data_IF_189091506090
#
_entry.id   IF_189091506090
#
_cell.length_a   1.000
_cell.length_b   1.000
_cell.length_c   1.000
_cell.angle_alpha   90.00
_cell.angle_beta   90.00
_cell.angle_gamma   90.00
#
_symmetry.space_group_name_H-M   'P 1'
#
loop_
_entity.id
_entity.type
_entity.pdbx_description
1 polymer ?
#
# COMPACT_ATOMS: atom_id res chain seq x y z
N UNK A 1 4.96 39.40 -10.07
CA UNK A 1 6.39 38.31 -9.56
C UNK A 1 6.29 36.65 -9.83
N UNK A 2 6.98 36.66 -10.67
CA UNK A 2 7.44 35.36 -10.92
C UNK A 2 8.13 34.32 -10.01
N UNK A 3 7.56 33.29 -9.35
CA UNK A 3 8.64 32.02 -9.47
C UNK A 3 8.04 30.65 -10.17
N UNK A 4 8.22 30.26 -11.18
CA UNK A 4 7.57 28.98 -11.78
C UNK A 4 8.53 27.92 -11.49
N UNK A 5 8.56 26.79 -10.60
CA UNK A 5 9.69 26.08 -10.13
C UNK A 5 9.87 24.91 -11.30
N UNK A 6 10.68 24.97 -12.29
CA UNK A 6 10.84 23.94 -12.40
C UNK A 6 12.04 22.79 -12.06
N UNK A 7 10.89 21.60 -11.86
CA UNK A 7 11.95 20.90 -11.92
C UNK A 7 11.55 19.59 -12.57
N UNK A 8 12.45 19.93 -13.98
CA UNK A 8 12.61 18.50 -14.74
C UNK A 8 13.71 17.76 -14.71
N UNK A 9 13.70 16.81 -13.98
CA UNK A 9 15.10 15.73 -14.17
C UNK A 9 14.63 15.02 -15.28
N UNK A 10 15.17 15.01 -16.43
CA UNK A 10 15.23 13.69 -17.23
C UNK A 10 16.04 12.63 -17.25
N UNK A 11 15.82 11.69 -17.69
CA UNK A 11 16.59 10.99 -18.88
C UNK A 11 16.30 9.79 -19.08
N UNK A 12 15.36 9.40 -20.49
CA UNK A 12 15.42 8.35 -20.95
C UNK A 12 15.91 7.72 -21.21
N UNK A 13 16.39 6.30 -21.06
CA UNK A 13 17.30 5.06 -21.51
C UNK A 13 16.35 3.79 -22.28
N UNK A 14 16.48 3.90 -23.40
CA UNK A 14 16.03 2.77 -24.96
C UNK A 14 16.88 2.20 -24.82
N UNK A 15 16.42 0.79 -24.55
CA UNK A 15 17.96 -0.32 -24.91
C UNK A 15 16.83 -1.57 -25.65
N UNK A 16 16.67 -1.18 -26.63
CA UNK A 16 15.74 -2.04 -27.56
C UNK A 16 16.90 -2.88 -28.51
N UNK A 17 16.91 -4.40 -29.15
CA UNK A 17 17.20 -4.99 -29.93
C UNK A 17 18.54 -5.75 -29.46
N UNK A 18 18.17 -7.52 -29.16
CA UNK A 18 18.43 -8.05 -30.12
C UNK A 18 17.54 -9.16 -30.55
N UNK A 19 16.36 -9.03 -31.67
CA UNK A 19 16.02 -10.31 -32.07
C UNK A 19 16.84 -10.88 -33.11
N UNK A 20 16.88 -12.37 -32.87
CA UNK A 20 18.37 -13.12 -33.23
C UNK A 20 17.69 -14.10 -33.98
N UNK A 21 17.17 -14.67 -35.13
CA UNK A 21 16.85 -16.30 -35.43
C UNK A 21 18.34 -16.86 -35.55
N UNK A 22 18.37 -17.70 -34.88
CA UNK A 22 19.20 -19.06 -34.51
C UNK A 22 18.82 -20.50 -33.77
N UNK A 23 17.98 -21.12 -35.02
CA UNK A 23 17.95 -22.60 -34.84
C UNK A 23 19.33 -23.60 -33.94
N UNK A 24 19.20 -24.24 -33.60
CA UNK A 24 19.64 -25.36 -33.15
C UNK A 24 20.89 -25.48 -31.70
N UNK A 25 20.15 -26.78 -30.60
CA UNK A 25 20.42 -27.93 -30.16
C UNK A 25 19.66 -28.12 -29.18
N UNK A 26 19.04 -29.48 -29.01
CA UNK A 26 18.81 -30.59 -28.30
C UNK A 26 19.52 -30.80 -27.57
N UNK A 27 18.77 -30.43 -25.79
CA UNK A 27 19.59 -30.89 -24.88
C UNK A 27 18.59 -31.24 -23.87
N UNK A 28 17.88 -32.50 -23.25
CA UNK A 28 17.18 -33.14 -22.36
C UNK A 28 17.64 -32.12 -21.18
N UNK A 29 17.02 -31.63 -19.88
CA UNK A 29 17.45 -31.94 -18.54
C UNK A 29 16.20 -32.21 -18.18
N UNK A 30 15.70 -32.95 -17.78
CA UNK A 30 14.75 -33.51 -16.33
C UNK A 30 15.55 -33.07 -15.21
N UNK A 31 14.43 -31.66 -14.61
CA UNK A 31 15.59 -31.72 -13.25
C UNK A 31 14.12 -30.63 -12.59
N UNK A 32 13.21 -31.66 -11.84
CA UNK A 32 11.98 -31.49 -11.34
C UNK A 32 11.78 -30.60 -9.95
N UNK A 33 10.93 -29.63 -9.96
CA UNK A 33 10.49 -28.22 -9.90
C UNK A 33 10.28 -28.85 -8.30
N UNK A 34 11.19 -28.08 -7.21
CA UNK A 34 10.76 -27.82 -5.91
C UNK A 34 9.98 -26.28 -5.49
N UNK A 35 8.78 -26.46 -6.48
CA UNK A 35 7.96 -25.40 -6.38
C UNK A 35 7.24 -25.41 -5.33
N UNK A 36 7.80 -25.16 -3.78
CA UNK A 36 6.95 -24.75 -2.81
C UNK A 36 5.92 -23.70 -3.07
N UNK A 37 4.46 -24.38 -3.53
CA UNK A 37 3.27 -23.30 -3.76
C UNK A 37 3.05 -23.13 -2.48
N UNK A 38 3.79 -21.63 -2.43
CA UNK A 38 3.25 -20.50 -1.09
C UNK A 38 1.71 -20.22 -1.93
N UNK A 39 1.01 -21.56 -1.82
CA UNK A 39 -0.66 -20.95 -1.25
C UNK A 39 -0.76 -19.50 -0.86
N UNK A 40 -0.28 -18.32 -1.23
CA UNK A 40 -0.74 -17.26 -1.32
C UNK A 40 -2.58 -17.13 -1.18
N UNK A 41 -2.96 -17.65 0.00
CA UNK A 41 -4.12 -16.96 0.12
C UNK A 41 -4.96 -16.12 -0.51
N UNK A 42 -5.40 -15.87 -1.71
CA UNK A 42 -6.08 -14.79 -2.18
C UNK A 42 -6.70 -14.17 -0.82
N UNK A 43 -6.92 -13.32 -0.32
CA UNK A 43 -7.56 -12.69 0.24
C UNK A 43 -8.85 -12.41 -0.19
N UNK A 44 -10.05 -13.18 -0.13
CA UNK A 44 -11.56 -13.18 -0.22
C UNK A 44 -11.72 -11.47 -1.44
N UNK A 45 -11.81 -11.56 -2.52
CA UNK A 45 -12.02 -10.76 -2.72
C UNK A 45 -13.33 -9.60 -2.14
N UNK A 46 -12.79 -8.97 -1.24
CA UNK A 46 -14.24 -7.57 -0.89
C UNK A 46 -14.69 -7.20 -2.06
N UNK A 47 -15.93 -7.00 -1.73
CA UNK A 47 -16.02 -5.78 -2.75
C UNK A 47 -15.36 -4.24 -3.44
N UNK A 48 -15.51 -4.43 -4.87
CA UNK A 48 -14.57 -3.01 -5.20
C UNK A 48 -14.88 -1.85 -4.45
N UNK A 49 -13.94 -1.53 -3.15
CA UNK A 49 -14.33 -0.30 -2.28
C UNK A 49 -13.52 0.39 -3.24
N UNK A 50 -14.32 1.74 -3.63
CA UNK A 50 -13.29 3.10 -4.12
C UNK A 50 -11.54 2.53 -4.10
N UNK A 51 -11.57 2.52 -5.25
CA UNK A 51 -10.07 1.58 -5.43
C UNK A 51 -8.89 3.07 -5.02
N UNK A 52 -9.10 4.09 -4.91
CA UNK A 52 -8.36 5.48 -4.87
C UNK A 52 -8.16 5.91 -3.47
N UNK A 53 -8.56 5.24 -2.24
CA UNK A 53 -8.11 6.00 -1.03
C UNK A 53 -7.96 4.93 -0.51
N UNK A 54 -6.95 5.46 0.81
CA UNK A 54 -6.53 4.37 1.68
C UNK A 54 -7.19 4.84 2.99
N UNK A 55 -7.58 3.15 3.65
CA UNK A 55 -8.53 3.82 4.75
C UNK A 55 -7.04 3.18 5.90
N UNK A 56 -7.04 4.23 6.90
CA UNK A 56 -6.55 4.09 8.39
C UNK A 56 -7.13 4.01 9.62
N UNK A 57 -7.22 3.08 10.28
CA UNK A 57 -7.42 3.12 11.79
C UNK A 57 -6.17 3.30 12.70
N UNK A 58 -6.73 4.41 13.19
CA UNK A 58 -5.88 4.95 14.12
C UNK A 58 -6.24 4.70 15.74
N UNK A 59 -5.90 3.87 16.36
CA UNK A 59 -6.11 3.60 17.73
C UNK A 59 -5.00 4.49 18.87
N UNK A 60 -5.71 5.35 19.65
CA UNK A 60 -4.62 5.40 20.75
C UNK A 60 -5.03 5.12 22.27
N UNK A 61 -4.10 4.47 22.97
CA UNK A 61 -4.52 4.10 24.32
C UNK A 61 -4.22 4.83 25.16
N UNK A 62 -5.50 5.38 26.30
CA UNK A 62 -5.32 6.54 27.33
C UNK A 62 -5.43 6.31 28.71
N UNK A 63 -5.64 4.65 28.45
CA UNK A 63 -5.88 3.71 30.14
C UNK A 63 -4.42 4.38 30.80
N UNK A 64 -4.63 4.76 31.92
CA UNK A 64 -3.76 4.61 32.65
C UNK A 64 -2.62 6.26 32.78
N UNK A 65 -2.78 6.97 31.46
CA UNK A 65 -1.97 8.33 31.09
C UNK A 65 -2.77 8.68 29.65
N UNK A 66 -3.05 9.61 29.48
CA UNK A 66 -3.48 10.42 28.59
C UNK A 66 -1.93 11.74 27.71
N UNK A 67 -1.44 11.43 26.57
CA UNK A 67 -0.63 12.42 26.12
C UNK A 67 -1.34 13.87 25.64
N UNK A 68 -0.49 14.53 25.78
CA UNK A 68 -1.39 15.93 25.26
C UNK A 68 -1.25 15.93 23.85
N UNK A 69 -0.29 15.61 23.58
CA UNK A 69 0.26 15.22 21.92
C UNK A 69 -0.95 14.34 21.06
N UNK A 70 -2.00 13.78 21.53
CA UNK A 70 -2.47 13.24 20.69
C UNK A 70 -3.56 14.19 19.89
N UNK A 71 -3.85 15.13 20.55
CA UNK A 71 -4.70 16.69 19.84
C UNK A 71 -3.95 16.79 18.64
N UNK A 72 -2.46 16.77 18.59
CA UNK A 72 -1.63 17.34 17.57
C UNK A 72 -1.14 16.42 16.76
N UNK A 73 -1.13 15.04 16.76
CA UNK A 73 -1.55 14.07 15.62
C UNK A 73 -3.03 14.16 15.32
N UNK A 74 -4.28 14.12 15.64
CA UNK A 74 -5.41 14.45 15.17
C UNK A 74 -5.15 15.22 14.13
N UNK A 75 -4.99 16.19 14.38
CA UNK A 75 -4.91 18.05 13.98
C UNK A 75 -3.48 17.86 12.40
N UNK A 76 -2.95 16.93 12.44
CA UNK A 76 -2.23 16.70 11.76
C UNK A 76 -2.18 15.09 10.67
N UNK A 77 -3.19 14.43 11.34
CA UNK A 77 -4.31 13.32 10.31
C UNK A 77 -5.25 14.06 9.57
N UNK A 78 -6.07 14.77 9.88
CA UNK A 78 -7.13 15.69 9.46
C UNK A 78 -6.39 17.05 8.37
N UNK A 79 -4.72 17.58 8.61
CA UNK A 79 -4.68 17.92 7.29
C UNK A 79 -4.27 16.95 6.35
N UNK A 80 -3.48 15.64 6.17
CA UNK A 80 -3.41 14.56 5.89
C UNK A 80 -4.78 13.96 5.07
N UNK A 81 -5.86 13.92 5.37
CA UNK A 81 -7.23 13.38 4.77
C UNK A 81 -7.66 14.87 4.00
N UNK A 82 -7.22 16.42 4.18
CA UNK A 82 -8.01 17.01 3.32
C UNK A 82 -6.73 17.23 1.84
N UNK A 83 -5.50 16.84 2.45
CA UNK A 83 -4.41 16.95 0.98
C UNK A 83 -4.27 15.41 0.56
N UNK A 84 -4.60 14.68 0.98
CA UNK A 84 -4.33 13.12 0.42
C UNK A 84 -5.47 12.15 -0.16
N UNK A 85 -5.71 11.14 -0.67
CA UNK A 85 -6.23 9.62 -0.28
C UNK A 85 -6.18 9.12 0.52
N UNK A 86 -6.14 9.50 1.70
CA UNK A 86 -6.12 8.95 3.22
C UNK A 86 -7.58 9.20 3.91
N UNK A 87 -8.41 8.13 4.48
CA UNK A 87 -9.31 8.39 5.16
C UNK A 87 -9.33 7.59 6.70
N UNK A 88 -9.21 8.63 7.73
CA UNK A 88 -8.91 8.30 9.04
C UNK A 88 -9.79 8.06 10.34
N UNK A 89 -9.83 6.44 10.77
CA UNK A 89 -10.81 6.65 11.37
C UNK A 89 -10.10 6.86 13.00
N UNK A 90 -10.39 7.38 13.86
CA UNK A 90 -9.98 7.69 15.33
C UNK A 90 -10.81 6.78 16.34
N UNK A 91 -9.57 6.09 16.99
CA UNK A 91 -10.23 5.44 17.97
C UNK A 91 -9.05 4.84 19.72
N UNK A 92 -10.10 5.06 20.47
CA UNK A 92 -9.24 3.93 22.02
C UNK A 92 -10.22 3.26 22.38
N UNK A 93 -10.47 2.53 21.75
CA UNK A 93 -11.53 1.38 22.25
C UNK A 93 -10.33 0.07 20.99
N UNK A 94 -10.24 -0.50 22.55
CA UNK A 94 -8.98 -1.98 21.30
C UNK A 94 -9.89 -2.93 20.88
N UNK A 95 -11.07 -3.36 21.28
CA UNK A 95 -12.49 -4.04 20.52
C UNK A 95 -12.48 -4.37 19.31
N UNK A 96 -12.42 -2.61 18.70
CA UNK A 96 -12.26 -3.10 17.19
C UNK A 96 -11.13 -3.63 16.57
N UNK A 97 -10.66 -4.47 16.89
CA UNK A 97 -9.25 -4.94 16.53
C UNK A 97 -9.90 -6.32 15.95
N UNK A 98 -10.73 -6.60 15.56
CA UNK A 98 -11.15 -8.14 14.88
C UNK A 98 -11.44 -7.99 13.81
N UNK A 99 -11.87 -8.71 12.75
CA UNK A 99 -11.49 -8.94 11.57
C UNK A 99 -12.64 -8.39 10.46
N UNK A 100 -13.63 -7.90 11.41
CA UNK A 100 -15.09 -7.45 10.96
C UNK A 100 -14.53 -5.79 10.98
N UNK A 101 -13.83 -5.70 12.04
CA UNK A 101 -13.35 -3.85 12.57
C UNK A 101 -12.11 -3.33 11.16
N UNK A 102 -10.94 -4.60 11.14
CA UNK A 102 -10.00 -4.40 10.26
C UNK A 102 -10.43 -4.68 8.22
N UNK A 103 -11.78 -5.03 8.03
CA UNK A 103 -12.17 -5.04 6.91
C UNK A 103 -12.74 -4.00 5.58
N UNK A 104 -12.95 -2.63 7.04
CA UNK A 104 -12.89 -1.51 6.80
C UNK A 104 -14.27 -1.25 6.41
N UNK A 105 -14.94 -1.88 6.87
CA UNK A 105 -16.78 -1.80 7.17
C UNK A 105 -17.13 -1.30 8.05
N UNK A 106 -16.29 -0.19 8.88
CA UNK A 106 -16.32 0.74 9.60
C UNK A 106 -17.02 1.91 9.70
#
# INVERSE_FOLDING_TARGET
MLIRSLFGFGKRSSNGVRSGCGALVMALSVGSACSSSFEHRTPAAGTPESEDTVRALVFTRTAGYRHASIQDARSLLARAEASSRIACTFTEDPALFTDEGLSGSL
#
